data_IF_190679117885
#
_entry.id   IF_190679117885
#
_cell.length_a   1.000
_cell.length_b   1.000
_cell.length_c   1.000
_cell.angle_alpha   90.00
_cell.angle_beta   90.00
_cell.angle_gamma   90.00
#
_symmetry.space_group_name_H-M   'P 1'
#
loop_
_entity.id
_entity.type
_entity.pdbx_description
1 polymer ?
#
# COMPACT_ATOMS: atom_id res chain seq x y z
N UNK A 1 19.74 -12.05 1.86
CA UNK A 1 18.35 -11.69 2.16
C UNK A 1 17.72 -12.28 0.77
N UNK A 2 16.53 -12.85 0.70
CA UNK A 2 15.86 -13.28 -0.37
C UNK A 2 15.07 -12.45 -0.95
N UNK A 3 14.53 -11.70 -2.25
CA UNK A 3 13.91 -11.08 -2.42
C UNK A 3 12.76 -11.82 -3.27
N UNK A 4 11.19 -11.63 -2.85
CA UNK A 4 10.07 -12.49 -3.33
C UNK A 4 9.16 -11.59 -3.86
N UNK A 5 9.47 -10.46 -3.98
CA UNK A 5 8.20 -9.04 -4.88
C UNK A 5 9.29 -7.88 -5.04
N UNK A 6 8.97 -6.82 -6.09
CA UNK A 6 9.65 -5.46 -6.21
C UNK A 6 7.95 -5.02 -6.14
N UNK A 7 7.99 -3.66 -5.41
CA UNK A 7 7.16 -2.91 -5.33
C UNK A 7 7.10 -1.36 -5.97
N UNK A 8 6.15 -1.47 -6.50
CA UNK A 8 6.34 0.34 -7.63
C UNK A 8 5.18 0.74 -6.49
N UNK A 9 5.28 2.14 -5.98
CA UNK A 9 4.76 3.62 -5.65
C UNK A 9 3.91 4.45 -7.06
N UNK A 10 2.78 4.10 -7.64
CA UNK A 10 2.13 5.40 -8.41
C UNK A 10 1.18 6.01 -7.91
N UNK A 11 1.88 7.51 -8.03
CA UNK A 11 0.77 8.57 -7.76
C UNK A 11 0.04 9.26 -9.03
N UNK A 12 -1.56 9.82 -8.88
CA UNK A 12 -1.86 10.67 -10.10
C UNK A 12 -1.64 11.64 -10.39
N UNK A 13 -1.25 12.43 -11.43
CA UNK A 13 -0.62 13.28 -11.85
C UNK A 13 -1.01 14.39 -11.49
N UNK A 14 -2.12 14.73 -10.62
CA UNK A 14 -2.24 15.97 -9.69
C UNK A 14 -2.05 15.77 -8.82
N UNK A 15 -1.36 14.72 -8.16
CA UNK A 15 -0.38 14.73 -6.98
C UNK A 15 0.52 15.67 -7.07
N UNK A 16 0.95 16.41 -8.16
CA UNK A 16 2.22 16.96 -8.49
C UNK A 16 1.47 18.72 -7.73
N UNK A 17 0.83 19.01 -8.25
CA UNK A 17 -0.13 20.19 -7.95
C UNK A 17 -0.60 20.50 -6.49
N UNK A 18 -1.04 19.33 -6.01
CA UNK A 18 -1.27 19.18 -4.24
C UNK A 18 0.06 19.19 -3.64
N UNK A 19 1.02 18.49 -4.18
CA UNK A 19 2.17 18.83 -2.98
C UNK A 19 3.39 20.02 -3.39
N UNK A 20 2.93 20.52 -4.53
CA UNK A 20 3.97 21.94 -4.95
C UNK A 20 3.58 22.96 -3.90
N UNK A 21 2.25 22.97 -3.42
CA UNK A 21 1.94 24.21 -2.55
C UNK A 21 2.49 24.22 -1.31
N UNK A 22 3.53 23.24 -0.43
CA UNK A 22 4.24 22.45 0.32
C UNK A 22 5.43 22.62 0.32
N UNK A 23 5.87 21.62 -0.78
CA UNK A 23 6.73 20.71 -0.41
C UNK A 23 7.42 21.19 -1.60
N UNK A 24 7.21 22.27 -2.75
CA UNK A 24 7.97 22.48 -3.95
C UNK A 24 9.27 23.48 -2.95
N UNK A 25 10.53 23.07 -3.77
CA UNK A 25 11.65 23.63 -2.96
C UNK A 25 12.32 23.37 -2.04
N UNK A 26 11.80 21.89 -1.45
CA UNK A 26 12.37 20.97 -0.69
C UNK A 26 13.14 20.03 -1.06
N UNK A 27 14.23 19.87 -0.53
CA UNK A 27 15.63 19.14 -1.26
C UNK A 27 15.40 17.38 -0.85
N UNK A 28 15.83 16.31 -1.71
CA UNK A 28 15.45 15.27 -1.46
C UNK A 28 15.74 14.86 0.11
N UNK A 29 16.85 15.38 0.85
CA UNK A 29 17.12 14.73 2.12
C UNK A 29 15.77 15.61 3.30
N UNK A 30 15.25 16.59 3.02
CA UNK A 30 13.77 16.86 3.45
C UNK A 30 13.21 16.53 3.25
N UNK A 31 12.48 15.82 2.21
CA UNK A 31 11.54 15.11 2.24
C UNK A 31 11.84 13.84 3.15
N UNK A 32 13.23 12.90 2.27
CA UNK A 32 12.89 11.81 3.11
C UNK A 32 13.28 11.55 4.49
N UNK A 33 13.90 12.67 5.26
CA UNK A 33 13.60 12.75 6.47
C UNK A 33 12.06 13.38 7.61
N UNK A 34 10.85 13.63 6.02
CA UNK A 34 10.01 13.96 7.26
C UNK A 34 8.60 12.86 7.11
N UNK A 35 8.15 12.38 7.99
CA UNK A 35 6.99 11.79 8.22
C UNK A 35 5.42 12.95 7.75
N UNK A 36 5.56 14.27 7.94
CA UNK A 36 4.71 15.09 7.23
C UNK A 36 4.49 15.02 5.78
N UNK A 37 5.81 14.94 5.41
CA UNK A 37 5.72 14.69 3.50
C UNK A 37 4.87 13.96 3.37
N UNK A 38 5.11 12.53 4.09
CA UNK A 38 4.78 10.91 3.67
C UNK A 38 3.01 10.77 3.83
N UNK A 39 2.72 11.50 5.55
CA UNK A 39 1.40 11.68 5.52
C UNK A 39 0.70 12.21 4.29
N UNK A 40 1.07 13.40 3.45
CA UNK A 40 0.72 13.81 2.78
C UNK A 40 0.53 13.24 1.42
N UNK A 41 1.32 12.26 1.48
CA UNK A 41 1.11 11.49 0.17
C UNK A 41 -0.09 10.64 0.45
N UNK A 42 0.02 10.09 1.84
CA UNK A 42 -0.89 9.20 2.14
C UNK A 42 -2.42 9.46 2.27
N UNK A 43 -2.52 10.69 2.35
CA UNK A 43 -3.92 11.25 2.99
C UNK A 43 -4.54 12.39 1.47
N UNK A 44 -2.89 12.53 0.71
CA UNK A 44 -3.48 13.30 -0.24
C UNK A 44 -4.40 12.78 -1.18
N UNK A 45 -5.55 14.06 -1.84
CA UNK A 45 -6.76 13.97 -2.49
C UNK A 45 -6.96 13.55 -3.83
N UNK A 46 -5.73 12.59 -4.48
CA UNK A 46 -5.69 11.45 -5.93
C UNK A 46 -5.44 10.33 -5.19
N UNK A 47 -5.73 9.62 -6.70
CA UNK A 47 -5.56 7.76 -6.63
C UNK A 47 -3.87 7.76 -6.35
N UNK A 48 -4.09 6.42 -5.81
CA UNK A 48 -2.73 5.85 -5.56
C UNK A 48 -2.79 4.32 -6.19
N UNK A 49 -1.91 4.04 -6.57
CA UNK A 49 -1.83 2.80 -7.03
C UNK A 49 -0.81 2.02 -6.51
N UNK A 50 -0.46 1.32 -5.87
CA UNK A 50 0.72 -0.23 -5.62
C UNK A 50 0.98 -1.12 -6.18
N UNK A 51 1.89 -1.18 -7.15
CA UNK A 51 2.03 -2.60 -8.24
C UNK A 51 2.72 -3.38 -7.41
N UNK A 52 2.55 -4.76 -6.96
CA UNK A 52 3.92 -5.47 -6.64
C UNK A 52 3.60 -6.57 -7.76
N UNK A 53 5.20 -6.50 -8.37
CA UNK A 53 5.60 -7.84 -8.75
C UNK A 53 6.12 -8.65 -8.35
N UNK A 54 5.81 -9.62 -8.49
CA UNK A 54 6.13 -11.38 -8.02
C UNK A 54 7.45 -11.68 -8.34
N UNK A 55 8.42 -11.53 -7.76
CA UNK A 55 9.62 -12.26 -8.57
C UNK A 55 9.81 -13.80 -8.19
N UNK A 56 8.80 -14.25 -7.47
CA UNK A 56 8.52 -16.26 -7.30
C UNK A 56 7.40 -16.32 -6.79
N UNK A 57 7.09 -17.27 -7.53
CA UNK A 57 5.33 -18.09 -7.27
C UNK A 57 5.43 -17.59 -6.07
N UNK A 58 3.99 -17.55 -5.62
CA UNK A 58 3.59 -17.16 -4.36
C UNK A 58 1.62 -17.56 -4.41
N UNK A 59 1.74 -17.95 -3.07
CA UNK A 59 0.08 -18.53 -3.19
C UNK A 59 -0.97 -16.56 -2.61
N UNK A 60 -1.83 -16.45 -2.96
CA UNK A 60 -2.80 -15.34 -2.39
C UNK A 60 -2.79 -15.40 -1.25
N UNK A 61 -3.47 -17.00 -0.60
CA UNK A 61 -2.91 -16.86 1.03
C UNK A 61 -1.63 -16.09 1.46
N UNK A 62 -1.02 -16.78 1.26
CA UNK A 62 0.68 -16.52 1.54
C UNK A 62 0.77 -15.13 1.49
N UNK A 63 0.30 -14.11 0.56
CA UNK A 63 0.88 -12.89 -0.13
C UNK A 63 -0.52 -12.00 0.82
N UNK A 64 -1.28 -11.90 1.10
CA UNK A 64 -2.47 -11.40 1.60
C UNK A 64 -1.80 -11.74 3.62
N UNK A 65 -1.98 -12.97 3.42
CA UNK A 65 -1.37 -13.04 5.30
C UNK A 65 -0.43 -12.51 5.86
N UNK A 66 0.78 -12.64 4.78
CA UNK A 66 1.84 -12.06 5.39
C UNK A 66 2.13 -10.19 4.96
N UNK A 67 0.96 -9.63 3.91
CA UNK A 67 1.11 -8.42 3.97
C UNK A 67 -0.46 -7.29 5.09
N UNK A 68 -1.33 -8.41 5.53
CA UNK A 68 -2.42 -7.91 6.29
C UNK A 68 -1.67 -7.98 7.79
N UNK A 69 -0.70 -9.53 7.67
CA UNK A 69 -0.25 -9.01 8.87
C UNK A 69 0.39 -8.16 9.56
N UNK A 70 1.27 -7.61 8.52
CA UNK A 70 2.17 -5.72 9.09
C UNK A 70 0.88 -4.95 9.08
N UNK A 71 0.08 -4.66 8.54
CA UNK A 71 -0.42 -3.56 8.50
C UNK A 71 -1.11 -3.51 9.83
N UNK A 72 -1.74 -5.24 10.53
CA UNK A 72 -2.44 -5.02 11.55
C UNK A 72 -1.64 -4.84 12.96
N UNK A 73 -0.54 -5.31 12.83
CA UNK A 73 0.88 -5.07 13.59
C UNK A 73 1.07 -3.63 14.11
N UNK A 74 0.77 -2.49 12.92
CA UNK A 74 1.05 -1.37 12.93
C UNK A 74 0.05 -1.04 13.78
N UNK A 75 -1.44 -0.97 12.91
CA UNK A 75 -2.09 -0.35 13.92
C UNK A 75 -2.67 -0.68 14.99
N UNK A 76 -2.13 -2.12 15.78
CA UNK A 76 -2.38 -2.21 16.88
C UNK A 76 -1.27 -1.67 17.66
N UNK A 77 -0.17 -1.39 17.47
CA UNK A 77 0.98 -0.53 17.89
C UNK A 77 0.61 0.67 18.41
N UNK A 78 -0.13 1.36 17.06
CA UNK A 78 -0.79 2.54 17.18
C UNK A 78 -1.88 2.66 18.18
N UNK A 79 -2.40 1.93 18.41
CA UNK A 79 -3.90 1.68 19.31
C UNK A 79 -5.09 2.08 18.21
N UNK A 80 -5.28 1.82 16.75
CA UNK A 80 -5.98 2.37 16.18
C UNK A 80 -7.01 0.88 15.18
N UNK A 81 -6.05 0.17 15.65
CA UNK A 81 -7.12 -1.08 15.28
C UNK A 81 -8.75 -1.23 16.06
N UNK A 82 -9.40 -0.84 15.02
CA UNK A 82 -11.01 -1.77 15.65
C UNK A 82 -11.51 -3.07 14.97
N UNK A 83 -12.75 -3.26 15.22
CA UNK A 83 -13.60 -3.86 14.79
C UNK A 83 -13.78 -4.08 13.88
N UNK A 84 -13.96 -3.02 13.00
CA UNK A 84 -14.35 -2.76 11.23
C UNK A 84 -12.99 -2.93 10.71
N UNK A 85 -11.60 -2.81 11.43
CA UNK A 85 -10.37 -2.85 10.34
C UNK A 85 -10.02 -4.58 10.45
N UNK A 86 -10.79 -5.23 11.64
CA UNK A 86 -10.86 -6.83 11.53
C UNK A 86 -11.46 -7.32 10.41
N UNK A 87 -12.56 -6.99 10.22
CA UNK A 87 -13.78 -6.97 9.12
C UNK A 87 -12.70 -6.68 8.03
N UNK A 88 -12.61 -5.79 7.39
CA UNK A 88 -11.79 -5.23 6.61
C UNK A 88 -10.39 -6.46 5.66
N UNK A 89 -9.57 -6.51 7.05
CA UNK A 89 -9.12 -7.76 6.58
C UNK A 89 -9.26 -9.06 6.24
N UNK A 90 -10.49 -9.31 7.34
CA UNK A 90 -11.36 -10.69 6.88
C UNK A 90 -11.41 -10.71 5.00
N UNK A 91 -12.07 -9.35 4.64
CA UNK A 91 -12.41 -9.28 3.12
C UNK A 91 -11.25 -9.10 2.38
N UNK A 92 -10.62 -8.72 2.90
CA UNK A 92 -9.19 -8.63 1.93
C UNK A 92 -8.53 -10.32 2.05
N UNK A 93 -8.09 -10.58 3.13
CA UNK A 93 -7.80 -12.27 2.79
C UNK A 93 -8.82 -13.49 2.05
N UNK A 94 -9.87 -13.10 1.99
CA UNK A 94 -10.96 -13.58 1.02
C UNK A 94 -10.70 -12.91 -0.28
N UNK A 95 -11.07 -12.02 -0.74
CA UNK A 95 -10.17 -11.91 -2.20
C UNK A 95 -8.95 -12.67 -2.60
N UNK A 96 -8.28 -13.23 -2.09
CA UNK A 96 -6.61 -13.68 -2.47
C UNK A 96 -7.23 -15.24 -1.77
N UNK A 97 -8.20 -15.50 -1.29
CA UNK A 97 -8.21 -17.35 -1.29
C UNK A 97 -7.93 -17.97 -2.02
N UNK A 98 -9.20 -17.73 -3.28
CA UNK A 98 -9.21 -18.59 -4.66
C UNK A 98 -7.54 -18.65 -5.32
N UNK A 99 -6.61 -17.90 -5.12
CA UNK A 99 -5.63 -17.29 -5.87
C UNK A 99 -4.71 -18.42 -5.25
N UNK A 100 -4.78 -19.96 -5.70
CA UNK A 100 -3.80 -20.76 -5.15
C UNK A 100 -2.37 -21.01 -5.87
N UNK A 101 -2.18 -20.19 -6.76
CA UNK A 101 -0.96 -20.25 -7.53
C UNK A 101 -1.29 -18.68 -8.34
N UNK A 102 0.15 -17.77 -7.85
CA UNK A 102 0.04 -16.60 -8.41
C UNK A 102 1.54 -16.83 -9.23
N UNK A 103 1.81 -16.73 -10.33
CA UNK A 103 3.51 -17.04 -10.88
C UNK A 103 4.80 -15.55 -10.87
N UNK A 104 5.81 -16.51 -11.07
CA UNK A 104 6.68 -15.19 -11.01
C UNK A 104 6.48 -14.52 -12.25
N UNK A 105 6.94 -13.23 -12.28
CA UNK A 105 6.67 -12.16 -12.97
C UNK A 105 4.68 -11.86 -12.91
N UNK A 106 4.23 -12.52 -12.12
CA UNK A 106 2.72 -12.09 -11.99
C UNK A 106 2.87 -10.55 -11.13
N UNK A 107 1.41 -9.97 -11.36
CA UNK A 107 1.47 -8.71 -10.07
C UNK A 107 -0.32 -8.86 -9.41
N UNK A 108 0.22 -8.28 -8.20
CA UNK A 108 -0.92 -7.70 -7.90
C UNK A 108 -0.96 -5.90 -7.78
N UNK A 109 -2.20 -5.59 -8.01
CA UNK A 109 -2.45 -3.99 -8.31
C UNK A 109 -3.23 -3.64 -6.87
N UNK A 110 -3.03 -3.02 -5.97
CA UNK A 110 -3.51 -2.04 -5.36
C UNK A 110 -4.31 -0.69 -5.62
N UNK A 111 -5.50 -0.14 -5.60
CA UNK A 111 -5.24 0.80 -6.29
C UNK A 111 -6.64 1.61 -4.84
N UNK A 112 -5.54 2.69 -4.56
CA UNK A 112 -6.21 3.47 -3.54
C UNK A 112 -6.73 4.65 -4.12
N UNK A 113 -8.59 4.58 -4.05
CA UNK A 113 -9.16 5.95 -4.26
C UNK A 113 -8.93 7.14 -3.19
N UNK A 114 -9.03 8.38 -3.78
CA UNK A 114 -9.13 9.67 -2.69
C UNK A 114 -10.02 10.03 -1.49
N UNK A 115 -11.03 8.86 -1.67
CA UNK A 115 -12.24 8.84 -0.50
C UNK A 115 -11.95 7.70 0.87
N UNK A 116 -10.52 7.00 0.01
CA UNK A 116 -9.90 6.22 1.11
C UNK A 116 -10.53 4.35 0.46
N UNK A 117 -11.74 4.48 -0.45
CA UNK A 117 -11.82 2.73 -0.71
C UNK A 117 -10.44 2.10 -1.80
N UNK A 118 -10.67 0.79 -1.66
CA UNK A 118 -9.47 0.40 -2.20
C UNK A 118 -10.79 -1.05 -3.52
N UNK A 119 -11.07 -0.86 -4.21
CA UNK A 119 -11.76 -1.51 -5.37
C UNK A 119 -11.33 -2.83 -5.75
#
# INVERSE_FOLDING_TARGET
MVKYTATGFYLEEKAIESFAIKWKGKTDVELMDSDEFYNDIYNGPFEKLIHVNLLVPLTGKYFSETTSSKIVGMWKEDGTYTYLDAKTVDKYLEVFRDETSMPGGGSVLLTFLPDGSVP
#
